data_IF_308655420950
#
_entry.id   IF_308655420950
#
_cell.length_a   1.000
_cell.length_b   1.000
_cell.length_c   1.000
_cell.angle_alpha   90.00
_cell.angle_beta   90.00
_cell.angle_gamma   90.00
#
_symmetry.space_group_name_H-M   'P 1'
#
loop_
_entity.id
_entity.type
_entity.pdbx_description
1 polymer ?
#
# COMPACT_ATOMS: atom_id res chain seq x y z
N UNK A 1 7.52 18.67 -6.28
CA UNK A 1 8.25 17.96 -5.60
C UNK A 1 8.14 16.82 -4.79
N UNK A 2 9.28 16.04 -5.51
CA UNK A 2 9.28 14.81 -4.81
C UNK A 2 9.24 14.77 -3.21
N UNK A 3 8.45 13.90 -2.69
CA UNK A 3 7.96 13.85 -1.08
C UNK A 3 9.20 13.51 -0.77
N UNK A 4 9.94 14.44 -0.13
CA UNK A 4 11.18 14.14 0.64
C UNK A 4 10.60 13.02 1.72
N UNK A 5 11.66 11.67 1.59
CA UNK A 5 11.51 10.31 2.11
C UNK A 5 11.54 11.04 4.02
N UNK A 6 11.06 9.93 4.77
CA UNK A 6 11.78 9.90 6.19
C UNK A 6 12.81 9.54 6.11
N UNK A 7 13.55 10.13 7.09
CA UNK A 7 15.45 9.79 7.18
C UNK A 7 14.64 8.78 8.24
N UNK A 8 15.88 7.90 8.75
CA UNK A 8 15.78 7.15 9.09
C UNK A 8 17.16 6.73 9.45
N UNK A 9 17.12 6.84 11.36
CA UNK A 9 18.60 6.96 11.60
C UNK A 9 18.60 5.69 12.40
N UNK A 10 19.47 4.80 12.46
CA UNK A 10 19.67 2.83 13.24
C UNK A 10 20.20 4.31 14.52
N UNK A 11 20.06 3.47 15.17
CA UNK A 11 20.85 3.05 16.57
C UNK A 11 22.03 1.72 16.48
N UNK A 12 22.75 1.24 17.14
CA UNK A 12 23.82 0.14 16.66
C UNK A 12 23.11 -0.71 16.56
N UNK A 13 22.42 -1.49 16.52
CA UNK A 13 22.32 -3.23 16.76
C UNK A 13 23.19 -4.26 16.58
N UNK A 14 23.50 -4.76 17.28
CA UNK A 14 24.32 -6.65 16.82
C UNK A 14 23.57 -7.57 16.98
N UNK A 15 23.21 -8.01 15.92
CA UNK A 15 24.30 -8.30 14.64
C UNK A 15 24.07 -6.97 13.83
N UNK A 16 25.05 -6.05 13.04
CA UNK A 16 24.54 -5.17 12.10
C UNK A 16 23.22 -5.54 10.64
N UNK A 17 22.59 -5.10 11.03
CA UNK A 17 21.44 -5.50 9.88
C UNK A 17 22.38 -4.69 8.50
N UNK A 18 22.13 -5.71 7.00
CA UNK A 18 22.09 -5.71 5.77
C UNK A 18 21.30 -4.74 5.57
N UNK A 19 21.83 -3.60 4.94
CA UNK A 19 20.61 -3.15 4.44
C UNK A 19 20.52 -2.78 2.47
N UNK A 20 19.89 -3.66 1.97
CA UNK A 20 19.47 -3.52 0.55
C UNK A 20 18.46 -2.35 0.63
N UNK A 21 18.78 -1.94 -0.75
CA UNK A 21 17.93 -0.58 -1.43
C UNK A 21 16.76 -1.32 -2.23
N UNK A 22 15.95 -2.16 -2.49
CA UNK A 22 15.17 -2.15 -3.71
C UNK A 22 14.10 -1.70 -3.78
N UNK A 23 13.96 -0.66 -5.51
CA UNK A 23 12.99 -0.23 -5.59
C UNK A 23 12.33 0.84 -4.59
N UNK A 24 13.12 1.55 -4.29
CA UNK A 24 13.03 2.75 -3.19
C UNK A 24 12.62 2.25 -2.13
N UNK A 25 12.60 0.82 -1.58
CA UNK A 25 12.41 0.56 -0.36
C UNK A 25 13.79 -0.12 0.36
N UNK A 26 13.89 0.40 1.64
CA UNK A 26 14.98 -0.23 2.24
C UNK A 26 14.70 -1.19 2.92
N UNK A 27 15.19 -2.32 3.04
CA UNK A 27 15.06 -4.04 3.28
C UNK A 27 15.98 -3.97 4.49
N UNK A 28 16.17 -4.13 5.44
CA UNK A 28 16.28 -5.29 6.52
C UNK A 28 16.84 -6.10 6.74
N UNK A 29 18.09 -7.15 6.61
CA UNK A 29 18.28 -8.21 6.64
C UNK A 29 19.25 -8.59 8.10
N UNK A 30 19.03 -9.00 8.50
CA UNK A 30 19.33 -9.92 9.87
C UNK A 30 19.42 -11.38 9.37
N UNK A 31 20.92 -11.44 9.49
CA UNK A 31 21.65 -12.74 9.32
C UNK A 31 21.93 -13.25 11.21
N UNK A 32 21.14 -14.21 11.70
CA UNK A 32 21.87 -15.14 12.97
C UNK A 32 22.64 -16.39 12.27
N UNK A 33 23.93 -15.51 12.90
CA UNK A 33 24.87 -16.91 12.52
C UNK A 33 25.13 -17.30 13.85
N UNK A 34 25.01 -18.89 14.21
CA UNK A 34 25.22 -19.88 15.29
C UNK A 34 25.88 -18.83 16.38
N UNK A 35 25.03 -18.69 17.47
CA UNK A 35 25.93 -18.06 18.49
C UNK A 35 25.90 -19.20 19.51
N UNK A 36 27.41 -19.90 19.35
CA UNK A 36 28.07 -20.57 19.88
C UNK A 36 27.40 -21.97 20.51
N UNK A 37 26.61 -22.65 19.51
CA UNK A 37 25.58 -23.93 19.61
C UNK A 37 25.62 -24.48 18.51
N UNK A 38 25.87 -25.53 17.98
CA UNK A 38 25.72 -26.83 16.95
C UNK A 38 24.41 -26.61 16.36
N UNK A 39 23.06 -26.47 17.26
CA UNK A 39 21.66 -26.75 16.93
C UNK A 39 21.54 -26.15 18.04
N UNK A 40 20.00 -25.17 17.33
CA UNK A 40 18.19 -24.88 18.50
C UNK A 40 17.49 -25.57 18.85
N UNK A 41 16.91 -25.81 19.58
CA UNK A 41 15.74 -26.50 20.23
C UNK A 41 14.74 -25.86 19.78
N UNK A 42 13.74 -26.93 19.36
CA UNK A 42 12.50 -26.33 18.32
C UNK A 42 12.14 -25.06 19.03
N UNK A 43 11.95 -24.89 20.32
CA UNK A 43 11.37 -24.11 21.39
C UNK A 43 11.99 -22.89 22.16
N UNK A 44 13.28 -22.69 21.20
CA UNK A 44 13.99 -21.74 21.54
C UNK A 44 13.56 -20.40 20.88
N UNK A 45 13.35 -19.62 21.91
CA UNK A 45 12.95 -18.25 21.49
C UNK A 45 13.67 -17.19 21.93
N UNK A 46 14.27 -16.67 20.42
CA UNK A 46 15.27 -15.12 20.16
C UNK A 46 14.37 -14.01 20.32
N UNK A 47 14.81 -13.18 20.60
CA UNK A 47 13.91 -11.53 21.02
C UNK A 47 14.83 -10.99 20.03
N UNK A 48 14.85 -10.43 18.53
CA UNK A 48 15.49 -9.34 17.99
C UNK A 48 14.49 -8.20 18.28
N UNK A 49 15.23 -7.23 18.76
CA UNK A 49 14.86 -6.04 19.17
C UNK A 49 15.69 -4.73 18.18
N UNK A 50 14.65 -4.06 17.48
CA UNK A 50 15.28 -2.46 16.73
C UNK A 50 14.68 -1.10 16.93
N UNK A 51 15.53 -0.32 17.40
CA UNK A 51 15.07 1.29 17.78
C UNK A 51 15.52 1.66 16.69
N UNK A 52 14.33 2.52 16.08
CA UNK A 52 14.17 3.57 15.00
C UNK A 52 14.02 4.91 15.42
N UNK A 53 14.37 6.27 15.39
CA UNK A 53 14.34 7.44 15.59
C UNK A 53 13.19 7.74 14.01
N UNK A 54 11.93 8.25 13.58
CA UNK A 54 11.48 8.44 12.39
C UNK A 54 10.92 10.13 12.77
N UNK A 55 12.31 10.97 11.81
CA UNK A 55 11.33 12.22 12.09
C UNK A 55 10.87 11.96 10.60
N UNK A 56 9.46 12.63 10.80
CA UNK A 56 8.55 13.04 9.70
C UNK A 56 8.08 14.32 9.85
N UNK A 57 8.31 14.69 8.19
CA UNK A 57 7.26 16.25 8.10
C UNK A 57 6.42 16.00 7.87
N UNK A 58 5.41 17.16 8.36
CA UNK A 58 4.21 16.96 7.33
C UNK A 58 3.89 17.75 6.15
N UNK A 59 3.60 17.13 5.58
CA UNK A 59 3.41 17.26 3.87
C UNK A 59 1.90 17.57 4.10
N UNK A 60 1.70 19.09 3.22
CA UNK A 60 0.08 19.59 3.06
C UNK A 60 -0.19 19.61 2.03
N UNK A 61 -0.67 19.27 0.67
CA UNK A 61 -0.93 19.05 -0.42
C UNK A 61 -2.10 19.44 -1.24
N UNK A 62 -1.87 20.75 -1.61
CA UNK A 62 -3.03 21.40 -2.69
C UNK A 62 -3.28 21.10 -3.86
N UNK A 63 -3.87 20.59 -4.17
CA UNK A 63 -4.65 19.87 -5.18
C UNK A 63 -5.88 20.58 -6.11
N UNK A 64 -5.24 21.36 -7.00
CA UNK A 64 -6.12 22.08 -7.94
C UNK A 64 -6.64 21.40 -9.10
N UNK A 65 -7.76 20.45 -9.01
CA UNK A 65 -8.33 19.74 -9.95
C UNK A 65 -8.27 20.17 -11.96
N UNK A 66 -8.27 21.42 -11.56
CA UNK A 66 -8.57 22.07 -12.87
C UNK A 66 -7.17 22.04 -13.39
N UNK A 67 -5.63 22.32 -12.97
CA UNK A 67 -4.60 22.22 -13.51
C UNK A 67 -3.87 20.84 -13.57
N UNK A 68 -4.92 19.87 -13.05
CA UNK A 68 -4.47 18.46 -13.43
C UNK A 68 -4.53 18.15 -14.93
N UNK A 69 -3.33 18.13 -15.49
CA UNK A 69 -2.77 17.19 -16.92
C UNK A 69 -3.36 15.97 -16.83
N UNK A 70 -4.16 15.64 -17.88
CA UNK A 70 -4.93 14.61 -18.64
C UNK A 70 -3.75 13.63 -18.69
N UNK A 71 -2.98 12.31 -18.50
CA UNK A 71 -1.77 11.91 -19.42
C UNK A 71 -1.99 11.82 -20.98
N UNK A 72 -1.28 12.48 -21.56
CA UNK A 72 -0.95 11.95 -23.17
C UNK A 72 -0.17 10.52 -23.20
N UNK A 73 1.12 10.71 -23.15
CA UNK A 73 2.07 9.97 -23.04
C UNK A 73 1.77 8.72 -21.59
N UNK A 74 1.14 7.60 -21.87
CA UNK A 74 1.19 5.95 -21.19
C UNK A 74 2.15 5.21 -21.70
N UNK A 75 3.72 5.77 -22.31
CA UNK A 75 4.88 5.12 -22.15
C UNK A 75 6.00 5.08 -21.42
N UNK A 76 5.79 6.18 -20.13
CA UNK A 76 6.39 6.25 -19.24
C UNK A 76 6.01 5.12 -18.49
N UNK A 77 7.27 4.32 -17.47
CA UNK A 77 7.38 3.54 -16.66
C UNK A 77 6.41 3.25 -15.38
N UNK A 78 6.04 4.28 -14.98
CA UNK A 78 4.90 4.94 -14.36
C UNK A 78 3.55 4.28 -14.53
N UNK A 79 3.40 4.20 -15.96
CA UNK A 79 2.21 3.61 -16.16
C UNK A 79 2.09 2.22 -16.74
N UNK A 80 3.75 2.15 -17.13
CA UNK A 80 3.82 0.84 -17.05
C UNK A 80 3.50 -0.24 -16.20
N UNK A 81 4.33 0.27 -15.28
CA UNK A 81 4.22 -0.91 -13.88
C UNK A 81 2.72 -0.86 -12.97
N UNK A 82 2.31 0.73 -13.03
CA UNK A 82 1.47 0.76 -11.85
C UNK A 82 -0.28 0.89 -12.66
N UNK A 83 -0.74 0.42 -13.61
CA UNK A 83 -1.31 0.04 -13.89
C UNK A 83 -1.98 -1.09 -14.69
N UNK A 84 -0.66 -2.41 -14.80
CA UNK A 84 -0.85 -3.12 -15.00
C UNK A 84 -1.84 -4.14 -13.60
N UNK A 85 -2.21 -5.44 -13.74
CA UNK A 85 -2.59 -6.44 -12.86
C UNK A 85 -0.89 -7.09 -12.44
N UNK A 86 -1.00 -7.52 -11.13
CA UNK A 86 0.17 -8.52 -10.93
C UNK A 86 -0.79 -9.35 -9.42
N UNK A 87 0.10 -10.25 -8.68
CA UNK A 87 -0.40 -11.17 -7.76
C UNK A 87 -1.40 -10.55 -6.76
N UNK A 88 -1.06 -9.07 -6.27
CA UNK A 88 -1.67 -8.73 -5.35
C UNK A 88 -2.68 -7.69 -5.59
N UNK A 89 -2.54 -7.11 -7.17
CA UNK A 89 -3.70 -5.94 -7.50
C UNK A 89 -4.52 -6.85 -9.04
N UNK A 90 -5.71 -7.25 -8.26
CA UNK A 90 -6.25 -7.51 -9.41
C UNK A 90 -6.96 -6.92 -10.64
N UNK A 91 -6.37 -5.86 -11.70
CA UNK A 91 -6.77 -5.32 -12.28
C UNK A 91 -7.34 -5.81 -13.72
N UNK A 92 -8.58 -5.11 -14.58
CA UNK A 92 -8.87 -5.44 -15.61
C UNK A 92 -9.28 -7.31 -15.70
N UNK A 93 -9.74 -7.00 -14.30
CA UNK A 93 -10.79 -8.31 -14.11
C UNK A 93 -12.16 -7.88 -14.78
N UNK A 94 -13.37 -9.01 -15.53
CA UNK A 94 -14.48 -8.82 -15.85
C UNK A 94 -15.59 -7.94 -15.23
N UNK A 95 -15.48 -8.76 -13.64
CA UNK A 95 -16.21 -7.97 -12.74
C UNK A 95 -15.66 -6.41 -12.77
N UNK A 96 -14.64 -6.02 -12.79
CA UNK A 96 -14.09 -4.26 -12.52
C UNK A 96 -14.39 -3.83 -13.76
N UNK A 97 -14.00 -4.32 -14.94
CA UNK A 97 -14.22 -3.61 -16.14
C UNK A 97 -15.97 -3.56 -16.38
N UNK A 98 -16.63 -3.96 -15.83
CA UNK A 98 -18.25 -4.22 -15.83
C UNK A 98 -18.61 -2.53 -15.00
N UNK A 99 -17.80 -2.77 -13.56
CA UNK A 99 -18.60 -2.02 -12.98
C UNK A 99 -18.21 -0.37 -12.90
N UNK A 100 -17.13 -0.48 -13.23
CA UNK A 100 -16.28 0.49 -13.46
C UNK A 100 -17.07 2.37 -14.36
N UNK A 101 -17.16 1.57 -15.62
CA UNK A 101 -18.15 2.93 -16.10
C UNK A 101 -19.57 3.41 -15.72
N UNK A 102 -20.16 2.62 -14.69
CA UNK A 102 -21.17 3.03 -13.95
C UNK A 102 -20.49 4.57 -12.61
N UNK A 103 -19.37 4.62 -12.41
CA UNK A 103 -18.27 4.57 -11.16
C UNK A 103 -18.12 6.23 -11.83
N UNK A 104 -17.03 6.58 -12.71
CA UNK A 104 -16.00 6.94 -13.46
C UNK A 104 -17.32 8.08 -14.29
N UNK A 105 -18.85 7.29 -14.45
CA UNK A 105 -19.22 8.41 -15.60
C UNK A 105 -18.60 9.55 -16.88
N UNK A 106 -17.76 8.79 -17.70
CA UNK A 106 -16.88 9.16 -18.87
C UNK A 106 -16.05 10.44 -18.47
N UNK A 107 -15.86 9.95 -16.74
CA UNK A 107 -14.54 10.44 -16.30
C UNK A 107 -13.33 10.53 -17.26
N UNK A 108 -12.88 11.56 -17.36
CA UNK A 108 -10.77 11.25 -18.37
C UNK A 108 -9.75 11.67 -17.29
N UNK A 109 -10.56 12.96 -16.42
CA UNK A 109 -9.43 13.21 -15.22
C UNK A 109 -9.18 12.23 -14.20
N UNK A 110 -7.95 12.13 -14.17
CA UNK A 110 -7.38 11.18 -13.01
C UNK A 110 -7.63 11.05 -11.48
N UNK A 111 -7.62 12.89 -11.12
CA UNK A 111 -8.11 13.11 -9.93
C UNK A 111 -9.13 12.59 -9.89
N UNK A 112 -10.39 13.23 -10.74
CA UNK A 112 -11.89 12.60 -10.40
C UNK A 112 -12.07 11.44 -10.40
N UNK A 113 -11.35 10.32 -11.22
CA UNK A 113 -11.75 9.17 -11.51
C UNK A 113 -11.19 8.91 -9.74
N UNK A 114 -10.04 9.08 -9.48
CA UNK A 114 -9.71 8.50 -8.22
C UNK A 114 -10.82 8.86 -7.15
N UNK A 115 -11.39 10.14 -6.94
CA UNK A 115 -12.54 10.61 -6.11
C UNK A 115 -13.46 9.64 -6.01
N UNK A 116 -14.33 9.69 -7.34
CA UNK A 116 -15.41 9.24 -7.48
C UNK A 116 -15.31 7.37 -7.03
N UNK A 117 -14.25 6.67 -7.13
CA UNK A 117 -13.89 5.45 -6.91
C UNK A 117 -13.50 5.67 -5.60
N UNK A 118 -12.90 6.39 -4.58
CA UNK A 118 -13.15 6.41 -3.08
C UNK A 118 -14.99 6.53 -2.68
N UNK A 119 -15.75 7.85 -3.07
CA UNK A 119 -16.63 7.73 -2.91
C UNK A 119 -17.59 6.78 -2.91
N UNK A 120 -17.67 6.23 -4.37
CA UNK A 120 -18.44 4.62 -4.42
C UNK A 120 -17.93 3.63 -3.33
N UNK A 121 -16.76 3.23 -3.16
CA UNK A 121 -16.43 2.59 -2.16
C UNK A 121 -16.83 3.04 -0.97
N UNK A 122 -16.61 3.90 -0.43
CA UNK A 122 -17.35 4.64 0.94
C UNK A 122 -18.71 4.13 0.95
N UNK A 123 -19.32 4.24 0.19
CA UNK A 123 -21.01 4.45 0.14
C UNK A 123 -21.47 2.79 0.08
N UNK A 124 -20.46 2.14 -0.75
CA UNK A 124 -21.28 0.56 -1.27
C UNK A 124 -20.58 -0.29 -0.13
N UNK A 125 -18.94 -0.18 0.29
CA UNK A 125 -18.57 -1.14 0.94
C UNK A 125 -18.56 -0.49 2.74
N UNK A 126 -18.65 -1.30 4.01
CA UNK A 126 -18.47 -1.35 5.39
C UNK A 126 -16.98 -2.19 5.56
N UNK A 127 -16.18 -1.64 6.14
CA UNK A 127 -14.90 -1.22 6.63
C UNK A 127 -15.34 -2.24 8.20
N UNK A 128 -14.63 -3.32 7.78
CA UNK A 128 -14.37 -4.05 9.43
C UNK A 128 -13.37 -4.05 10.05
N UNK A 129 -13.39 -3.74 11.12
CA UNK A 129 -12.04 -3.47 11.84
C UNK A 129 -11.93 -4.98 12.58
N UNK A 130 -11.58 -6.13 11.79
CA UNK A 130 -11.17 -7.60 12.09
C UNK A 130 -9.75 -7.70 11.95
N UNK A 131 -8.50 -8.47 12.40
CA UNK A 131 -7.76 -9.19 12.01
C UNK A 131 -8.42 -9.87 10.91
N UNK A 132 -7.57 -9.92 9.78
CA UNK A 132 -7.70 -10.49 8.98
C UNK A 132 -7.14 -11.92 8.84
N UNK A 133 -8.12 -13.05 8.28
CA UNK A 133 -7.81 -14.11 8.19
C UNK A 133 -7.16 -14.48 7.12
N UNK A 134 -6.49 -15.42 7.21
CA UNK A 134 -5.40 -15.83 5.82
C UNK A 134 -6.32 -16.15 4.58
N UNK A 135 -5.80 -15.54 3.74
CA UNK A 135 -6.35 -15.81 2.13
C UNK A 135 -7.81 -15.82 1.81
N UNK A 136 -8.29 -14.57 2.17
CA UNK A 136 -9.58 -13.94 1.78
C UNK A 136 -9.04 -13.34 0.43
N UNK A 137 -9.81 -13.32 -0.87
CA UNK A 137 -9.64 -12.33 -2.12
C UNK A 137 -10.19 -11.05 -1.67
N UNK A 138 -9.43 -10.21 -2.19
CA UNK A 138 -9.65 -8.95 -1.85
C UNK A 138 -11.46 -8.41 -2.72
N UNK A 139 -11.04 -9.32 -4.03
CA UNK A 139 -12.81 -9.20 -4.62
C UNK A 139 -13.72 -9.85 -4.29
N UNK A 140 -14.04 -10.80 -2.98
CA UNK A 140 -14.95 -10.95 -2.26
C UNK A 140 -15.73 -9.75 -1.82
N UNK A 141 -15.17 -8.56 -1.81
CA UNK A 141 -16.06 -7.39 -1.19
C UNK A 141 -16.76 -6.81 -2.52
N UNK A 142 -16.55 -7.35 -3.49
CA UNK A 142 -17.70 -7.36 -4.79
C UNK A 142 -19.00 -7.77 -4.18
N UNK A 143 -19.14 -8.69 -3.57
CA UNK A 143 -20.12 -9.74 -3.07
C UNK A 143 -20.81 -9.45 -2.09
N UNK A 144 -19.98 -9.39 -0.79
CA UNK A 144 -19.27 -9.27 0.19
C UNK A 144 -20.28 -7.85 0.97
N UNK A 145 -19.77 -6.89 0.46
CA UNK A 145 -19.80 -5.63 0.81
C UNK A 145 -19.08 -5.11 2.20
N UNK A 146 -18.26 -5.94 2.54
CA UNK A 146 -17.46 -5.54 3.39
C UNK A 146 -16.17 -6.27 3.31
N UNK A 147 -14.84 -5.62 3.94
CA UNK A 147 -13.89 -5.90 3.95
C UNK A 147 -12.88 -5.25 5.14
N UNK A 148 -12.20 -6.16 5.50
CA UNK A 148 -10.37 -5.23 6.02
C UNK A 148 -10.05 -4.17 5.44
N UNK A 149 -9.52 -3.18 6.01
CA UNK A 149 -8.55 -1.76 5.52
C UNK A 149 -7.45 -2.87 4.08
N UNK A 150 -7.33 -3.57 4.08
CA UNK A 150 -5.87 -4.26 3.44
C UNK A 150 -6.90 -4.40 2.17
N UNK A 151 -8.19 -5.10 2.21
CA UNK A 151 -9.34 -5.38 1.24
C UNK A 151 -9.49 -3.79 0.39
N UNK A 152 -10.27 -3.32 0.74
CA UNK A 152 -10.13 -2.09 0.43
C UNK A 152 -9.44 -1.19 -0.03
N UNK A 153 -8.09 -1.66 0.16
CA UNK A 153 -6.77 -0.90 -0.31
C UNK A 153 -6.50 -1.48 -1.82
N UNK A 154 -6.59 -2.80 -1.81
CA UNK A 154 -6.23 -4.01 -2.97
C UNK A 154 -7.65 -3.15 -4.11
N UNK A 155 -8.94 -3.43 -3.54
CA UNK A 155 -10.03 -3.06 -4.44
C UNK A 155 -9.68 -2.21 -4.97
N UNK A 156 -9.60 -0.91 -4.28
CA UNK A 156 -9.58 0.44 -4.81
C UNK A 156 -8.06 0.91 -6.04
N UNK A 157 -7.44 0.18 -5.13
CA UNK A 157 -6.08 0.06 -6.74
C UNK A 157 -6.54 -0.69 -7.34
N UNK A 158 -6.92 -1.91 -7.34
CA UNK A 158 -7.35 -2.16 -8.54
C UNK A 158 -8.72 -2.14 -9.85
N UNK A 159 -9.70 -1.18 -9.01
CA UNK A 159 -10.38 -0.31 -9.98
C UNK A 159 -9.78 1.42 -10.34
N UNK A 160 -8.46 1.87 -9.74
CA UNK A 160 -7.71 2.78 -10.31
C UNK A 160 -6.93 2.36 -11.54
N UNK A 161 -6.33 1.28 -11.06
CA UNK A 161 -5.33 0.68 -12.19
C UNK A 161 -6.59 0.37 -13.73
N UNK A 162 -7.81 -0.54 -13.30
CA UNK A 162 -8.30 -0.65 -14.47
C UNK A 162 -9.04 0.61 -15.24
N UNK A 163 -8.93 1.80 -14.55
CA UNK A 163 -9.28 2.89 -14.87
C UNK A 163 -8.50 3.68 -15.82
N UNK A 164 -7.27 2.94 -15.74
CA UNK A 164 -5.23 3.49 -16.03
C UNK A 164 -5.00 4.75 -15.34
N UNK A 165 -5.28 4.71 -14.19
CA UNK A 165 -4.84 5.40 -13.44
C UNK A 165 -3.67 4.98 -12.34
N UNK A 166 -2.12 5.20 -12.71
CA UNK A 166 -1.26 4.74 -11.71
C UNK A 166 -1.40 4.42 -10.23
N UNK A 167 -1.69 3.08 -9.92
CA UNK A 167 -1.88 2.98 -8.17
C UNK A 167 -1.03 1.98 -7.40
N UNK A 168 -0.57 2.51 -6.79
CA UNK A 168 0.66 1.78 -5.72
C UNK A 168 0.25 1.34 -4.35
N UNK A 169 0.40 -0.09 -3.94
CA UNK A 169 0.07 -0.11 -2.52
C UNK A 169 0.81 0.24 -1.93
N UNK A 170 0.95 0.94 -0.63
CA UNK A 170 1.77 1.13 0.61
C UNK A 170 1.22 0.79 2.03
N UNK A 171 2.17 -0.17 2.50
CA UNK A 171 2.09 -0.74 4.04
C UNK A 171 3.26 -0.07 4.93
N UNK A 172 2.54 0.38 5.96
CA UNK A 172 3.06 1.21 6.99
C UNK A 172 2.83 0.53 8.39
N UNK A 173 3.43 1.58 9.26
CA UNK A 173 2.72 1.40 10.68
C UNK A 173 1.72 3.04 10.54
N UNK A 174 0.53 3.06 11.10
CA UNK A 174 -0.06 4.49 11.62
C UNK A 174 0.03 4.62 13.02
N UNK A 175 0.69 6.08 13.14
CA UNK A 175 0.80 6.38 14.47
C UNK A 175 -0.71 7.47 14.61
N UNK A 176 -1.12 7.53 15.85
CA UNK A 176 -2.20 8.37 15.92
C UNK A 176 -1.95 9.28 17.00
N UNK A 177 -3.22 10.47 17.26
CA UNK A 177 -2.68 11.48 17.83
C UNK A 177 -2.24 11.42 19.68
N UNK A 178 -2.61 9.64 19.91
CA UNK A 178 -2.68 9.78 21.54
C UNK A 178 -1.40 8.38 21.44
N UNK A 179 -0.46 8.30 20.10
CA UNK A 179 1.17 7.28 20.37
C UNK A 179 0.71 6.47 19.97
N UNK A 180 -0.77 5.93 19.72
CA UNK A 180 -0.94 4.44 19.46
C UNK A 180 -0.32 4.13 17.81
N UNK A 181 0.02 2.64 17.96
CA UNK A 181 0.54 2.39 16.73
C UNK A 181 -0.30 1.21 16.03
N UNK A 182 -0.51 1.20 14.71
CA UNK A 182 -1.33 0.09 14.18
C UNK A 182 -0.77 -0.31 12.32
N UNK A 183 -0.81 -1.27 11.98
CA UNK A 183 -0.54 -1.55 11.26
C UNK A 183 -1.71 -0.82 10.32
N UNK A 184 -0.96 -0.54 8.70
CA UNK A 184 -1.86 0.38 7.72
C UNK A 184 -1.17 -0.33 6.44
#
# INVERSE_FOLDING_TARGET
TTAEQPTVTMTESTPKPLIDNYNETSVFHITMNKIGKDSYAADEKYRITQNHVITVKSVETNIDVNRIKIPTDRSKMIYKVYTRKDELIPADVPALVKLLPSIIYKSINPYRQAKLIYEYMMNNYEIQNKLRKTNTDPLDMLTSKKGDAYDFAVLYAALLRTAGVPAKLMSGILVDENKNTRPH
#
